data_IF_351470582027
#
_entry.id   IF_351470582027
#
_cell.length_a   1.000
_cell.length_b   1.000
_cell.length_c   1.000
_cell.angle_alpha   90.00
_cell.angle_beta   90.00
_cell.angle_gamma   90.00
#
_symmetry.space_group_name_H-M   'P 1'
#
loop_
_entity.id
_entity.type
_entity.pdbx_description
1 polymer ?
#
# COMPACT_ATOMS: atom_id res chain seq x y z
N UNK A 1 -0.71 -8.97 22.10
CA UNK A 1 -0.92 -8.91 21.08
C UNK A 1 0.13 -8.10 20.25
N UNK A 2 1.53 -8.83 19.45
CA UNK A 2 2.29 -7.91 19.29
C UNK A 2 3.10 -8.49 18.45
N UNK A 3 3.23 -9.60 17.42
CA UNK A 3 4.44 -9.75 16.50
C UNK A 3 3.76 -9.97 14.81
N UNK A 4 2.25 -10.54 14.92
CA UNK A 4 1.69 -10.93 13.85
C UNK A 4 1.08 -9.31 12.81
N UNK A 5 0.38 -8.69 14.50
CA UNK A 5 -0.07 -7.36 13.26
C UNK A 5 0.94 -6.46 13.09
N UNK A 6 2.38 -6.17 13.73
CA UNK A 6 3.78 -5.64 12.98
C UNK A 6 4.11 -6.55 11.69
N UNK A 7 4.27 -7.97 11.85
CA UNK A 7 4.21 -8.40 10.26
C UNK A 7 3.31 -7.93 9.41
N UNK A 8 2.22 -8.11 9.80
CA UNK A 8 0.65 -7.85 8.72
C UNK A 8 0.92 -6.83 8.15
N UNK A 9 1.18 -5.42 9.27
CA UNK A 9 1.44 -3.82 8.72
C UNK A 9 2.44 -3.99 7.83
N UNK A 10 3.59 -4.24 8.32
CA UNK A 10 4.86 -4.28 7.34
C UNK A 10 5.02 -5.02 6.05
N UNK A 11 4.06 -5.70 5.69
CA UNK A 11 3.87 -6.76 4.48
C UNK A 11 2.74 -5.70 3.77
N UNK A 12 1.74 -5.69 4.22
CA UNK A 12 0.83 -4.43 3.66
C UNK A 12 1.57 -3.14 3.50
N UNK A 13 2.57 -2.23 4.15
CA UNK A 13 3.23 -1.35 3.02
C UNK A 13 4.09 -1.50 2.14
N UNK A 14 4.67 -2.86 2.39
CA UNK A 14 5.75 -3.11 1.02
C UNK A 14 4.76 -3.48 0.09
N UNK A 15 3.93 -4.25 0.23
CA UNK A 15 2.71 -4.58 -1.36
C UNK A 15 2.22 -3.27 -1.22
N UNK A 16 1.76 -1.97 -0.73
CA UNK A 16 1.33 -1.24 -1.16
C UNK A 16 2.22 -0.16 -1.99
N UNK A 17 3.17 -0.01 -1.46
CA UNK A 17 4.93 0.70 -2.19
C UNK A 17 5.25 -0.16 -3.42
N UNK A 18 5.44 -1.41 -3.87
CA UNK A 18 5.91 -2.17 -4.78
C UNK A 18 4.66 -1.89 -5.89
N UNK A 19 3.30 -2.12 -5.74
CA UNK A 19 2.13 -1.77 -6.33
C UNK A 19 2.06 -0.20 -6.84
N UNK A 20 2.35 0.54 -6.01
CA UNK A 20 2.70 2.25 -6.72
C UNK A 20 4.00 2.12 -7.58
N UNK A 21 4.89 1.41 -7.80
CA UNK A 21 6.01 1.27 -8.39
C UNK A 21 5.80 0.23 -9.92
N UNK A 22 5.05 -0.74 -9.55
CA UNK A 22 4.49 -1.67 -10.73
C UNK A 22 3.66 -0.58 -11.58
N UNK A 23 2.76 0.28 -11.04
CA UNK A 23 2.01 0.79 -11.84
C UNK A 23 2.94 2.08 -12.28
N UNK A 24 3.55 2.54 -12.11
CA UNK A 24 4.28 3.32 -12.49
C UNK A 24 5.28 3.23 -13.72
N UNK A 25 6.04 1.65 -13.42
CA UNK A 25 6.49 0.88 -14.95
C UNK A 25 5.71 0.94 -15.62
N UNK A 26 4.11 0.47 -15.46
CA UNK A 26 3.61 -0.07 -16.66
C UNK A 26 2.80 0.82 -17.41
N UNK A 27 3.16 2.54 -16.80
CA UNK A 27 2.74 3.57 -17.15
C UNK A 27 0.94 3.62 -17.12
N UNK A 28 0.51 2.76 -15.89
CA UNK A 28 -0.62 3.26 -15.11
C UNK A 28 -0.99 4.89 -15.09
N UNK A 29 -1.86 5.15 -15.51
CA UNK A 29 -2.27 6.33 -15.15
C UNK A 29 -2.76 6.55 -13.11
N UNK A 30 -2.13 6.61 -13.01
CA UNK A 30 -1.95 7.08 -10.84
C UNK A 30 -1.58 8.53 -10.31
N UNK A 31 -1.86 8.64 -9.60
CA UNK A 31 -1.56 9.64 -8.84
C UNK A 31 -1.03 9.42 -7.14
N UNK A 32 -0.29 10.04 -5.88
CA UNK A 32 0.09 9.63 -4.92
C UNK A 32 -1.35 9.44 -4.02
N UNK A 33 -2.01 10.04 -4.45
CA UNK A 33 -3.63 10.41 -3.72
C UNK A 33 -4.55 9.26 -4.43
N UNK A 34 -4.39 8.24 -5.33
CA UNK A 34 -4.89 7.36 -6.04
C UNK A 34 -5.15 5.95 -5.42
N UNK A 35 -4.37 5.55 -4.33
CA UNK A 35 -3.91 4.67 -3.16
C UNK A 35 -5.06 4.10 -2.60
N UNK A 36 -6.29 5.03 -1.55
CA UNK A 36 -7.18 4.30 -1.58
C UNK A 36 -7.90 3.73 -2.75
N UNK A 37 -8.28 4.22 -4.20
CA UNK A 37 -9.31 3.44 -4.64
C UNK A 37 -8.66 2.16 -5.31
N UNK A 38 -7.14 2.06 -5.24
CA UNK A 38 -7.07 0.63 -5.80
C UNK A 38 -6.13 -0.08 -4.47
N UNK A 39 -6.23 0.27 -3.17
CA UNK A 39 -5.88 -0.73 -2.20
C UNK A 39 -6.90 -2.09 -2.10
N UNK A 40 -6.12 -3.40 -1.94
CA UNK A 40 -7.40 -4.40 -2.10
C UNK A 40 -8.81 -4.59 -1.09
N UNK A 41 -9.71 -4.62 -0.85
CA UNK A 41 -10.59 -4.53 -0.40
C UNK A 41 -10.92 -6.10 0.84
N UNK A 42 -11.05 -6.02 1.85
CA UNK A 42 -11.56 -6.64 2.92
C UNK A 42 -9.80 -6.99 3.74
N UNK A 43 -9.41 -6.02 3.61
CA UNK A 43 -7.97 -6.14 4.56
C UNK A 43 -8.60 -5.40 5.96
N UNK A 44 -7.50 -6.00 7.21
CA UNK A 44 -8.05 -5.02 8.61
C UNK A 44 -8.02 -3.60 8.42
N UNK A 45 -8.25 -2.77 9.17
CA UNK A 45 -8.14 -1.60 8.90
C UNK A 45 -6.35 -0.87 9.13
N UNK A 46 -5.76 -1.16 9.87
CA UNK A 46 -4.35 -1.19 10.39
C UNK A 46 -3.95 -1.41 9.00
N UNK A 47 -3.76 -2.47 8.04
CA UNK A 47 -3.39 -3.09 6.87
C UNK A 47 -3.68 -2.06 6.01
N UNK A 48 -4.87 -1.83 5.98
CA UNK A 48 -5.37 -1.26 4.82
C UNK A 48 -4.50 0.23 4.85
N UNK A 49 -4.17 1.42 6.22
CA UNK A 49 -3.56 2.24 6.34
C UNK A 49 -2.71 2.21 6.10
N UNK A 50 -1.57 0.92 6.52
CA UNK A 50 -0.22 0.98 6.30
C UNK A 50 0.15 0.34 4.79
N UNK A 51 -0.89 -0.17 4.09
CA UNK A 51 -0.61 0.00 2.34
C UNK A 51 -0.94 0.61 1.94
N UNK A 52 -1.93 1.95 2.41
CA UNK A 52 -1.68 3.51 1.64
C UNK A 52 -0.65 4.18 2.17
N UNK A 53 0.15 4.29 2.81
CA UNK A 53 1.31 4.47 3.51
C UNK A 53 2.32 4.36 2.49
N UNK A 54 2.45 3.11 2.54
CA UNK A 54 3.26 2.36 1.56
C UNK A 54 3.59 2.72 -0.24
N UNK A 55 1.81 2.62 -0.73
CA UNK A 55 1.73 3.81 -1.86
C UNK A 55 2.08 4.76 -1.71
N UNK A 56 1.86 5.76 -1.10
CA UNK A 56 2.36 7.25 -0.99
C UNK A 56 3.76 7.37 -0.84
N UNK A 57 4.74 6.53 -0.15
CA UNK A 57 6.12 6.38 0.04
C UNK A 57 6.71 6.27 -1.01
N UNK A 58 5.89 5.83 -2.68
CA UNK A 58 6.57 5.76 -3.84
C UNK A 58 6.34 6.88 -4.30
N UNK A 59 6.30 8.15 -4.23
CA UNK A 59 5.74 9.54 -4.66
C UNK A 59 6.93 10.34 -3.84
N UNK A 60 7.19 10.13 -3.19
CA UNK A 60 8.32 11.05 -2.36
C UNK A 60 9.75 10.61 -3.31
#
# INVERSE_FOLDING_TARGET
MSNYDDLASTEAFLAGRDTARAYRREGVVCTRDSGPSVCPRGMHANDTAAWVRGWRSAWT
#
